data_IF_207766606981
#
_entry.id   IF_207766606981
#
_cell.length_a   1.000
_cell.length_b   1.000
_cell.length_c   1.000
_cell.angle_alpha   90.00
_cell.angle_beta   90.00
_cell.angle_gamma   90.00
#
_symmetry.space_group_name_H-M   'P 1'
#
loop_
_entity.id
_entity.type
_entity.pdbx_description
1 polymer ?
#
# COMPACT_ATOMS: atom_id res chain seq x y z
N UNK A 1 32.57 34.55 8.22
CA UNK A 1 31.69 34.29 8.83
C UNK A 1 31.28 33.55 7.27
N UNK A 2 30.84 32.40 7.20
CA UNK A 2 30.47 31.26 5.87
C UNK A 2 28.93 30.67 6.54
N UNK A 3 28.38 31.46 5.79
CA UNK A 3 26.61 30.64 5.90
C UNK A 3 26.98 29.26 4.86
N UNK A 4 26.70 28.13 5.69
CA UNK A 4 26.27 26.98 5.25
C UNK A 4 24.70 27.13 4.17
N UNK A 5 24.72 27.12 2.73
CA UNK A 5 23.58 27.13 2.42
C UNK A 5 23.38 25.52 2.55
N UNK A 6 22.14 25.47 3.79
CA UNK A 6 21.49 24.18 3.69
C UNK A 6 20.56 24.23 2.28
N UNK A 7 20.90 22.87 1.61
CA UNK A 7 20.59 22.70 0.65
C UNK A 7 19.02 22.06 0.66
N UNK A 8 17.83 22.41 0.40
CA UNK A 8 16.53 21.93 0.51
C UNK A 8 16.33 21.05 -0.17
N UNK A 9 16.42 19.85 0.71
CA UNK A 9 16.05 17.93 0.08
C UNK A 9 14.97 18.34 -0.22
N UNK A 10 14.82 18.16 -1.82
CA UNK A 10 13.61 17.99 -2.90
C UNK A 10 13.22 16.98 -2.31
N UNK A 11 11.91 16.94 -1.49
CA UNK A 11 10.68 16.27 -0.80
C UNK A 11 9.99 15.47 -2.10
N UNK A 12 10.74 14.52 -2.83
CA UNK A 12 9.71 14.07 -3.84
C UNK A 12 8.59 13.45 -3.26
N UNK A 13 7.24 14.04 -4.02
CA UNK A 13 5.80 13.85 -3.09
C UNK A 13 5.19 12.20 -3.68
N UNK A 14 6.36 11.27 -3.89
CA UNK A 14 6.18 9.60 -3.97
C UNK A 14 7.69 8.58 -3.38
N UNK A 15 6.63 7.56 -3.32
CA UNK A 15 7.65 6.36 -2.23
C UNK A 15 7.66 5.27 -3.49
N UNK A 16 8.91 4.43 -3.14
CA UNK A 16 9.14 3.38 -4.27
C UNK A 16 8.96 1.81 -3.07
N UNK A 17 8.23 1.41 -3.14
CA UNK A 17 8.14 -0.05 -2.86
C UNK A 17 8.70 -0.86 -3.31
N UNK A 18 9.89 -2.03 -3.08
CA UNK A 18 10.46 -2.60 -3.56
C UNK A 18 9.74 -4.26 -3.34
N UNK A 19 10.54 -5.06 -4.35
CA UNK A 19 10.70 -6.59 -3.90
C UNK A 19 11.69 -7.27 -4.79
N UNK A 20 11.96 -8.61 -4.61
CA UNK A 20 12.81 -8.81 -5.27
C UNK A 20 12.78 -9.31 -6.85
N UNK A 21 11.54 -9.02 -7.43
CA UNK A 21 11.31 -9.29 -8.88
C UNK A 21 10.38 -7.94 -9.06
N UNK A 22 10.52 -7.23 -8.21
CA UNK A 22 9.23 -6.02 -9.02
C UNK A 22 9.22 -4.57 -7.93
N UNK A 23 9.24 -3.48 -8.31
CA UNK A 23 9.01 -2.39 -7.68
C UNK A 23 7.68 -1.27 -8.31
N UNK A 24 7.19 -0.79 -7.49
CA UNK A 24 6.20 0.32 -7.58
C UNK A 24 6.50 1.30 -7.25
N UNK A 25 5.92 2.51 -7.67
CA UNK A 25 5.79 4.00 -7.16
C UNK A 25 4.27 4.25 -7.08
N UNK A 26 4.47 5.33 -5.92
CA UNK A 26 2.98 5.62 -5.16
C UNK A 26 2.99 6.80 -4.78
N UNK A 27 2.00 8.32 -4.42
CA UNK A 27 2.25 9.39 -4.45
C UNK A 27 1.26 9.26 -2.83
N UNK A 28 1.63 10.01 -1.78
CA UNK A 28 0.27 10.33 -0.98
C UNK A 28 -0.81 10.93 -1.44
N UNK A 29 -2.43 10.76 -0.89
CA UNK A 29 -3.37 11.34 -1.41
C UNK A 29 -3.17 12.84 -0.41
N UNK A 30 -4.06 13.53 -0.84
CA UNK A 30 -3.99 14.88 -0.49
C UNK A 30 -4.32 14.98 1.07
N UNK A 31 -3.63 15.97 2.23
CA UNK A 31 -3.87 15.66 3.36
C UNK A 31 -2.68 14.34 3.84
N UNK A 32 -2.31 13.56 3.31
CA UNK A 32 -1.85 12.66 4.00
C UNK A 32 0.28 12.86 3.73
N UNK A 33 0.38 12.18 4.24
CA UNK A 33 2.45 12.31 4.34
C UNK A 33 2.56 10.40 3.85
N UNK A 34 3.59 10.39 3.25
CA UNK A 34 4.28 9.31 2.75
C UNK A 34 5.36 8.86 3.09
N UNK A 35 5.63 7.89 4.09
CA UNK A 35 6.79 8.23 4.81
C UNK A 35 7.69 6.57 4.46
N UNK A 36 8.84 6.20 4.43
CA UNK A 36 9.67 5.34 4.09
C UNK A 36 10.62 4.81 5.05
N UNK A 37 10.85 5.66 6.07
CA UNK A 37 11.40 5.21 7.62
C UNK A 37 10.63 4.95 8.69
N UNK A 38 9.22 5.02 8.89
CA UNK A 38 8.32 4.63 10.21
C UNK A 38 8.22 3.13 10.14
N UNK A 39 7.90 2.66 9.20
CA UNK A 39 7.57 1.45 9.00
C UNK A 39 8.07 0.57 8.79
N UNK A 40 10.28 0.03 8.82
CA UNK A 40 10.99 0.06 8.56
C UNK A 40 11.48 -1.39 9.24
N UNK A 41 11.60 -1.07 10.42
CA UNK A 41 11.96 -1.92 11.81
C UNK A 41 10.34 -3.43 11.71
N UNK A 42 9.10 -2.72 11.11
CA UNK A 42 8.23 -3.45 11.04
C UNK A 42 8.03 -4.55 9.63
N UNK A 43 9.05 -3.96 8.79
CA UNK A 43 9.08 -5.09 7.45
C UNK A 43 8.07 -4.07 6.76
N UNK A 44 8.09 -3.04 7.01
CA UNK A 44 6.99 -2.28 5.98
C UNK A 44 7.32 -0.98 5.19
N UNK A 45 7.94 -1.17 3.86
CA UNK A 45 9.40 -0.17 3.22
C UNK A 45 8.39 1.17 3.07
N UNK A 46 7.10 1.38 3.05
CA UNK A 46 6.29 2.02 2.65
C UNK A 46 4.93 2.70 3.09
N UNK A 47 5.07 3.37 4.35
CA UNK A 47 3.72 3.74 5.24
C UNK A 47 3.05 5.19 4.73
N UNK A 48 1.93 5.08 5.08
CA UNK A 48 1.20 6.37 4.96
C UNK A 48 0.02 6.79 5.75
N UNK A 49 0.00 8.03 6.75
CA UNK A 49 -1.14 8.24 7.53
C UNK A 49 -1.54 9.70 7.20
N UNK A 50 -2.95 10.07 7.64
CA UNK A 50 -2.66 11.38 7.72
C UNK A 50 -2.07 12.88 7.85
N UNK A 51 -1.48 14.01 7.20
CA UNK A 51 -0.85 14.67 7.83
C UNK A 51 -1.11 15.00 8.90
N UNK A 52 0.08 15.59 10.02
CA UNK A 52 -0.07 15.82 11.55
C UNK A 52 -0.46 14.85 12.52
N UNK A 53 -0.50 13.53 11.89
CA UNK A 53 -0.85 12.75 12.44
C UNK A 53 1.00 11.57 12.70
N UNK A 54 0.95 10.34 13.37
CA UNK A 54 2.21 9.57 13.04
C UNK A 54 1.48 8.30 12.33
N UNK A 55 2.51 7.52 12.51
CA UNK A 55 2.33 6.14 11.94
C UNK A 55 2.12 5.22 13.09
N UNK A 56 2.63 5.44 14.19
CA UNK A 56 2.21 5.12 15.43
C UNK A 56 1.01 5.07 16.12
N UNK A 57 0.60 6.42 15.96
CA UNK A 57 -0.61 7.43 16.66
C UNK A 57 -1.56 7.00 15.58
N UNK A 58 -2.02 7.09 14.63
CA UNK A 58 -2.87 7.51 13.55
C UNK A 58 -3.92 6.56 13.41
N UNK A 59 -5.30 7.03 13.46
CA UNK A 59 -6.61 6.16 13.22
C UNK A 59 -6.40 5.56 12.47
N UNK A 60 -6.23 6.23 11.08
CA UNK A 60 -5.99 5.49 9.75
C UNK A 60 -4.34 5.56 9.53
N UNK A 61 -3.96 4.52 8.92
CA UNK A 61 -2.96 3.96 8.54
C UNK A 61 -2.94 3.51 7.09
N UNK A 62 -1.69 3.23 6.17
CA UNK A 62 -2.26 2.63 5.39
C UNK A 62 -0.37 1.69 4.92
N UNK A 63 0.21 0.76 4.37
CA UNK A 63 1.38 0.37 4.04
C UNK A 63 0.89 -0.52 2.32
N UNK A 64 1.87 -0.08 1.93
CA UNK A 64 2.27 -1.22 0.62
C UNK A 64 3.57 -1.93 0.74
N UNK A 65 3.26 -3.20 -0.31
CA UNK A 65 4.37 -4.08 -0.39
C UNK A 65 4.53 -4.70 -1.79
N UNK A 66 5.39 -5.61 -1.81
CA UNK A 66 5.33 -6.65 -3.04
C UNK A 66 5.52 -8.14 -2.10
N UNK A 67 4.52 -8.85 -2.67
CA UNK A 67 4.03 -10.09 -1.97
C UNK A 67 5.45 -10.78 -2.18
N UNK A 68 5.93 -12.03 -1.40
CA UNK A 68 7.44 -12.64 -1.92
C UNK A 68 6.89 -13.24 -3.28
N UNK A 69 8.00 -13.97 -3.48
CA UNK A 69 8.24 -14.07 -4.85
C UNK A 69 7.42 -15.51 -6.24
N UNK A 70 7.20 -16.25 -4.63
CA UNK A 70 6.13 -17.28 -5.23
C UNK A 70 5.00 -17.16 -5.60
N UNK A 71 4.13 -15.73 -4.89
CA UNK A 71 3.35 -15.34 -5.95
C UNK A 71 3.34 -14.31 -7.63
N UNK A 72 2.74 -14.87 -8.26
CA UNK A 72 2.81 -14.37 -9.17
C UNK A 72 1.37 -13.76 -9.87
N UNK A 73 0.70 -14.39 -8.87
CA UNK A 73 -1.37 -13.94 -9.47
C UNK A 73 -1.59 -13.44 -8.27
N UNK A 74 -2.45 -12.47 -8.13
CA UNK A 74 -3.42 -11.66 -6.78
C UNK A 74 -4.21 -12.36 -6.98
N UNK A 75 -5.08 -13.06 -7.23
CA UNK A 75 -6.21 -13.95 -7.13
C UNK A 75 -5.91 -14.95 -6.26
N UNK A 76 -4.99 -15.80 -6.29
CA UNK A 76 -4.38 -16.75 -5.41
C UNK A 76 -3.75 -16.52 -4.78
N UNK A 77 -2.95 -15.22 -4.66
CA UNK A 77 -2.16 -14.30 -3.55
C UNK A 77 -3.83 -14.24 -2.27
N UNK A 78 -4.32 -13.51 -2.87
CA UNK A 78 -5.46 -13.14 -1.82
C UNK A 78 -6.43 -14.03 -1.60
N UNK A 79 -6.42 -15.74 -2.36
CA UNK A 79 -7.27 -16.57 -1.40
C UNK A 79 -6.37 -17.38 -0.27
N UNK A 80 -5.14 -17.18 -0.63
CA UNK A 80 -3.84 -17.84 0.49
C UNK A 80 -4.05 -16.97 1.41
N UNK A 81 -3.86 -15.42 1.50
CA UNK A 81 -3.94 -14.61 2.38
C UNK A 81 -5.44 -14.22 3.90
N UNK A 82 -6.57 -14.21 2.54
CA UNK A 82 -7.84 -14.85 3.53
C UNK A 82 -7.89 -15.79 4.38
N UNK A 83 -7.60 -17.28 3.79
CA UNK A 83 -7.30 -18.41 4.52
C UNK A 83 -6.11 -18.27 5.31
N UNK A 84 -5.37 -17.52 5.54
CA UNK A 84 -4.60 -17.65 6.55
C UNK A 84 -5.26 -16.28 7.64
N UNK A 85 -5.46 -15.62 7.42
CA UNK A 85 -6.18 -14.73 8.51
C UNK A 85 -7.34 -15.27 8.73
N UNK A 86 -8.39 -15.96 7.94
CA UNK A 86 -9.82 -15.98 8.62
C UNK A 86 -10.51 -16.64 9.75
N UNK A 87 -9.06 -17.00 10.76
CA UNK A 87 -9.31 -17.20 12.15
C UNK A 87 -9.29 -16.05 13.01
N UNK A 88 -8.33 -14.97 12.65
CA UNK A 88 -8.69 -13.68 13.46
C UNK A 88 -9.51 -12.64 12.76
N UNK A 89 -9.40 -12.90 11.55
CA UNK A 89 -10.31 -11.35 10.35
C UNK A 89 -11.87 -11.52 10.21
N UNK A 90 -11.98 -13.51 10.23
CA UNK A 90 -13.11 -13.72 9.70
C UNK A 90 -12.73 -13.47 8.11
N UNK A 91 -14.21 -13.52 7.27
CA UNK A 91 -13.70 -13.93 5.77
C UNK A 91 -14.45 -12.12 5.03
N UNK A 92 -13.62 -11.76 4.21
CA UNK A 92 -13.67 -10.37 3.41
C UNK A 92 -15.31 -10.93 3.26
N UNK A 93 -15.36 -9.24 2.68
CA UNK A 93 -16.38 -8.98 1.41
C UNK A 93 -15.65 -8.73 -0.01
N UNK A 94 -15.47 -9.66 -0.86
CA UNK A 94 -14.43 -9.59 -1.66
C UNK A 94 -14.53 -8.93 -3.02
N UNK A 95 -13.61 -8.63 -3.32
CA UNK A 95 -13.85 -7.46 -4.56
C UNK A 95 -15.07 -6.51 -4.64
N UNK A 96 -15.05 -5.68 -3.51
CA UNK A 96 -15.74 -4.78 -3.43
C UNK A 96 -16.02 -3.73 -4.45
N UNK A 97 -14.48 -3.43 -4.98
CA UNK A 97 -13.85 -2.83 -5.96
C UNK A 97 -13.34 -3.03 -6.97
N UNK A 98 -13.08 -3.03 -8.05
CA UNK A 98 -12.07 -3.47 -9.34
C UNK A 98 -11.80 -2.18 -10.45
N UNK A 99 -10.28 -2.20 -10.89
CA UNK A 99 -10.45 -1.30 -11.64
C UNK A 99 -8.60 -1.88 -12.03
N UNK A 100 -8.22 -0.59 -13.12
CA UNK A 100 -7.07 -0.82 -13.43
C UNK A 100 -6.24 0.73 -12.18
N UNK A 101 -4.99 0.93 -12.16
CA UNK A 101 -3.91 1.83 -11.53
C UNK A 101 -3.91 2.69 -12.83
N UNK A 102 -2.83 3.68 -12.04
CA UNK A 102 -3.00 5.22 -12.92
C UNK A 102 -2.17 4.51 -14.55
N UNK A 103 -1.28 3.47 -13.97
CA UNK A 103 -0.15 2.95 -15.29
C UNK A 103 -1.00 1.87 -15.96
N UNK A 104 -2.32 1.52 -15.86
CA UNK A 104 -2.73 0.84 -15.98
C UNK A 104 -2.95 -0.87 -15.89
N UNK A 105 -2.16 -1.35 -14.37
CA UNK A 105 -2.41 -2.60 -13.57
C UNK A 105 -3.81 -3.24 -12.96
N UNK A 106 -4.40 -4.18 -13.09
CA UNK A 106 -5.77 -4.41 -12.80
C UNK A 106 -5.15 -4.65 -11.34
N UNK A 107 -6.29 -4.50 -10.74
CA UNK A 107 -6.58 -4.57 -9.38
C UNK A 107 -8.19 -4.66 -8.79
N UNK A 108 -7.99 -5.34 -7.52
CA UNK A 108 -9.45 -5.43 -6.95
C UNK A 108 -9.01 -5.42 -5.78
N UNK A 109 -10.39 -4.92 -4.70
CA UNK A 109 -10.23 -4.75 -3.04
C UNK A 109 -11.19 -5.62 -2.58
N UNK A 110 -10.76 -6.44 -1.38
CA UNK A 110 -11.29 -6.93 -0.53
C UNK A 110 -11.55 -5.75 0.82
N UNK A 111 -12.68 -5.98 1.63
CA UNK A 111 -12.74 -5.36 2.21
C UNK A 111 -13.20 -6.28 3.88
N UNK A 112 -12.31 -5.82 5.12
CA UNK A 112 -12.63 -6.93 6.09
C UNK A 112 -13.14 -6.13 7.15
N UNK A 113 -14.91 -6.05 7.08
CA UNK A 113 -15.81 -5.99 8.61
C UNK A 113 -14.82 -5.99 10.32
N UNK A 114 -15.50 -4.85 10.77
CA UNK A 114 -15.36 -5.87 12.59
C UNK A 114 -15.93 -7.24 12.42
N UNK A 115 -15.12 -7.80 13.42
CA UNK A 115 -15.63 -8.33 14.12
C UNK A 115 -16.02 -8.30 15.79
N UNK A 116 -16.32 -9.58 16.17
CA UNK A 116 -16.15 -9.53 17.97
C UNK A 116 -14.50 -9.79 18.25
N UNK A 117 -13.60 -10.18 17.48
CA UNK A 117 -12.44 -10.99 17.92
C UNK A 117 -11.96 -9.61 17.24
N UNK A 118 -11.95 -8.91 16.64
CA UNK A 118 -10.95 -7.93 15.56
C UNK A 118 -11.69 -6.13 15.54
N UNK A 119 -11.35 -5.64 16.42
CA UNK A 119 -12.25 -4.26 16.13
C UNK A 119 -12.08 -2.93 15.09
N UNK A 120 -10.88 -3.63 14.22
CA UNK A 120 -10.42 -2.62 13.12
C UNK A 120 -11.34 -2.65 11.76
N UNK A 121 -11.82 -2.03 10.76
CA UNK A 121 -11.82 -2.56 9.30
C UNK A 121 -10.70 -2.17 9.00
N UNK A 122 -10.61 -3.47 7.83
CA UNK A 122 -9.46 -3.15 6.76
C UNK A 122 -9.84 -3.22 5.54
N UNK A 123 -9.16 -2.54 4.60
CA UNK A 123 -9.10 -2.60 2.92
C UNK A 123 -7.52 -3.33 2.05
N UNK A 124 -7.98 -4.47 1.60
CA UNK A 124 -6.43 -4.33 0.89
C UNK A 124 -7.13 -4.30 -0.43
N UNK A 125 -5.95 -3.62 -1.05
CA UNK A 125 -6.03 -3.79 -2.77
C UNK A 125 -4.86 -4.57 -2.86
N UNK A 126 -5.65 -5.73 -3.86
CA UNK A 126 -4.21 -6.55 -4.72
C UNK A 126 -4.16 -5.79 -6.24
N UNK A 127 -2.82 -5.56 -6.71
CA UNK A 127 -2.89 -5.15 -7.87
C UNK A 127 -1.60 -6.07 -8.66
N UNK A 128 -2.34 -6.71 -9.90
CA UNK A 128 -1.51 -7.40 -10.50
C UNK A 128 -0.79 -7.03 -11.02
N UNK A 129 0.68 -7.43 -11.18
CA UNK A 129 2.19 -7.12 -11.68
C UNK A 129 2.63 -8.05 -12.92
N UNK A 130 3.36 -7.94 -13.50
CA UNK A 130 3.18 -9.19 -14.93
C UNK A 130 4.23 -10.23 -14.08
N UNK A 131 5.17 -10.43 -13.47
CA UNK A 131 5.48 -11.30 -12.55
C UNK A 131 5.84 -11.26 -11.22
N UNK A 132 4.56 -10.50 -10.20
CA UNK A 132 4.83 -10.41 -8.91
C UNK A 132 3.14 -9.86 -9.06
N UNK A 133 3.58 -9.83 -7.35
CA UNK A 133 1.58 -8.98 -6.79
C UNK A 133 2.28 -7.99 -5.45
N UNK A 134 1.37 -7.03 -6.12
CA UNK A 134 1.58 -5.58 -4.99
C UNK A 134 0.31 -5.78 -4.45
N UNK A 135 0.62 -5.30 -3.10
CA UNK A 135 -0.91 -5.07 -2.11
C UNK A 135 -0.63 -3.40 -1.54
N UNK A 136 -1.68 -3.16 -1.31
CA UNK A 136 -1.77 -2.21 -0.34
C UNK A 136 -2.57 -2.38 0.55
N UNK A 137 -2.44 -2.13 2.41
CA UNK A 137 -3.47 -2.49 3.22
C UNK A 137 -3.89 -1.23 3.80
N UNK A 138 -5.13 -0.64 4.19
CA UNK A 138 -6.05 0.35 4.69
C UNK A 138 -6.72 -0.13 5.75
N UNK A 139 -6.15 -0.07 6.96
CA UNK A 139 -6.33 -0.35 8.16
C UNK A 139 -7.21 1.08 8.90
N UNK A 140 -8.64 1.07 9.49
CA UNK A 140 -9.15 1.66 10.47
C UNK A 140 -9.13 1.60 11.68
N UNK A 141 -9.02 2.42 12.74
CA UNK A 141 -9.38 2.02 14.22
C UNK A 141 -10.66 2.40 14.60
N UNK A 142 -11.67 2.77 13.43
CA UNK A 142 -12.82 3.37 14.23
C UNK A 142 -14.06 3.67 13.15
N UNK A 143 -15.63 3.78 13.18
CA UNK A 143 -16.03 3.84 11.93
C UNK A 143 -16.14 5.55 11.49
N UNK A 144 -15.72 6.39 12.16
CA UNK A 144 -15.92 7.93 12.41
C UNK A 144 -14.40 7.93 10.74
N UNK A 145 -13.25 7.37 11.10
CA UNK A 145 -12.45 7.17 10.17
C UNK A 145 -12.49 6.72 9.10
N UNK A 146 -13.01 5.22 9.14
CA UNK A 146 -13.53 4.53 8.31
C UNK A 146 -14.34 5.37 7.10
N UNK A 147 -15.38 5.87 7.37
CA UNK A 147 -16.28 6.63 6.53
C UNK A 147 -15.43 8.15 5.75
N UNK A 148 -14.44 8.76 7.01
CA UNK A 148 -13.65 9.95 6.42
C UNK A 148 -13.18 9.42 5.17
N UNK A 149 -11.89 8.33 5.40
CA UNK A 149 -11.02 7.62 4.74
C UNK A 149 -10.71 6.81 3.59
N UNK A 150 -11.88 6.47 3.64
CA UNK A 150 -11.66 4.83 2.76
C UNK A 150 -11.40 5.51 1.23
N UNK A 151 -11.64 6.51 0.50
CA UNK A 151 -11.60 7.20 -0.70
C UNK A 151 -9.69 7.00 -0.42
N UNK A 152 -9.54 7.19 0.57
CA UNK A 152 -7.79 7.22 0.13
C UNK A 152 -6.88 5.93 -0.37
N UNK A 153 -7.24 4.84 -0.52
CA UNK A 153 -7.18 3.63 -1.18
C UNK A 153 -6.94 4.00 -2.61
N UNK A 154 -8.44 4.16 -3.38
CA UNK A 154 -8.30 4.40 -4.51
C UNK A 154 -7.57 5.71 -4.75
N UNK A 155 -7.13 6.92 -4.33
CA UNK A 155 -6.50 7.93 -4.89
C UNK A 155 -4.86 7.64 -4.94
N UNK A 156 -4.56 6.58 -3.79
CA UNK A 156 -3.51 5.85 -3.85
C UNK A 156 -3.44 5.10 -5.17
N UNK A 157 -4.02 4.28 -5.30
CA UNK A 157 -4.03 3.18 -6.73
C UNK A 157 -3.89 4.52 -7.90
N UNK A 158 -4.50 5.33 -8.25
CA UNK A 158 -4.60 6.27 -8.92
C UNK A 158 -2.87 6.49 -9.21
N UNK A 159 -2.37 6.78 -8.44
CA UNK A 159 -0.83 7.01 -8.44
C UNK A 159 -0.29 6.19 -8.69
N UNK A 160 -0.42 4.65 -8.58
CA UNK A 160 0.45 3.67 -8.80
C UNK A 160 1.21 3.53 -9.93
N UNK A 161 2.77 3.23 -10.33
CA UNK A 161 2.99 3.21 -11.38
C UNK A 161 4.08 1.94 -11.01
N UNK A 162 3.80 0.87 -12.13
CA UNK A 162 5.03 -0.50 -11.75
C UNK A 162 6.25 0.14 -12.44
N UNK A 163 7.37 -0.34 -12.19
CA UNK A 163 8.30 -0.16 -12.64
C UNK A 163 9.26 -1.35 -13.23
N UNK A 164 9.51 -1.52 -14.58
CA UNK A 164 9.66 -2.50 -15.13
C UNK A 164 11.95 -2.88 -14.65
N UNK A 165 11.73 -4.14 -14.31
CA UNK A 165 13.45 -4.15 -13.63
C UNK A 165 13.86 -3.77 -15.33
N UNK A 166 14.92 -3.04 -15.12
CA UNK A 166 15.76 -3.29 -16.39
C UNK A 166 16.47 -4.43 -16.73
N UNK A 167 16.28 -5.04 -18.09
CA UNK A 167 17.06 -5.82 -18.45
C UNK A 167 18.42 -5.56 -18.41
N UNK A 168 19.04 -6.94 -18.59
CA UNK A 168 20.69 -6.32 -18.36
C UNK A 168 21.28 -6.07 -19.79
N UNK A 169 20.52 -6.13 -20.79
CA UNK A 169 21.06 -6.22 -22.36
C UNK A 169 21.01 -4.92 -22.67
N UNK A 170 20.90 -3.83 -22.29
CA UNK A 170 21.00 -2.55 -22.58
C UNK A 170 22.02 -1.13 -21.61
N UNK A 171 23.19 -2.20 -21.62
CA UNK A 171 24.16 -1.99 -21.07
C UNK A 171 25.09 -2.25 -21.89
N UNK A 172 25.20 -1.45 -23.08
CA UNK A 172 26.49 -1.37 -24.33
C UNK A 172 26.33 -0.76 -25.07
#
# INVERSE_FOLDING_TARGET
MLAAAVAAQKKYPGGIAYGPKAAFNISAPEGWVLDNESGVEQGLPCVLYPKGESWADARTVMYAKIASTEYEDAEKFAAVAIKQMESKRGKPKEKIDKGKTGNGQPFFINEYPVTKTYSQWERVAYVQLPKAVAYIVLSFRDEASYRKDAPALREVLKTFSYLEPKTENEAH
#
